data_IF_689987959927
#
_entry.id   IF_689987959927
#
_cell.length_a   1.000
_cell.length_b   1.000
_cell.length_c   1.000
_cell.angle_alpha   90.00
_cell.angle_beta   90.00
_cell.angle_gamma   90.00
#
_symmetry.space_group_name_H-M   'P 1'
#
loop_
_entity.id
_entity.type
_entity.pdbx_description
1 polymer ?
#
# COMPACT_ATOMS: atom_id res chain seq x y z
N UNK A 1 31.68 13.79 20.45
CA UNK A 1 31.02 12.55 19.85
C UNK A 1 29.51 12.31 20.20
N UNK A 2 28.77 12.99 19.74
CA UNK A 2 27.47 13.13 19.98
C UNK A 2 26.63 13.39 18.61
N UNK A 3 26.80 12.58 17.27
CA UNK A 3 25.93 12.86 16.26
C UNK A 3 25.67 11.72 14.90
N UNK A 4 25.29 11.13 15.98
CA UNK A 4 24.81 9.59 14.85
C UNK A 4 23.21 8.55 15.61
N UNK A 5 22.58 9.64 16.10
CA UNK A 5 21.08 9.16 16.36
C UNK A 5 19.56 9.49 15.51
N UNK A 6 19.85 10.26 14.61
CA UNK A 6 18.56 11.09 13.91
C UNK A 6 18.39 10.57 12.31
N UNK A 7 19.53 9.45 12.00
CA UNK A 7 19.61 9.29 10.69
C UNK A 7 18.43 7.90 10.41
N UNK A 8 17.68 7.40 10.77
CA UNK A 8 16.69 6.19 10.77
C UNK A 8 15.05 6.22 9.41
N UNK A 9 14.69 7.41 9.93
CA UNK A 9 13.21 7.43 9.91
C UNK A 9 12.48 7.40 8.57
N UNK A 10 13.05 6.63 7.37
CA UNK A 10 12.49 6.80 6.49
C UNK A 10 12.02 5.06 6.27
N UNK A 11 12.71 4.25 6.67
CA UNK A 11 12.57 2.76 7.41
C UNK A 11 11.41 2.27 6.60
N UNK A 12 10.25 2.25 7.49
CA UNK A 12 8.70 1.24 7.41
C UNK A 12 8.24 2.42 6.43
N UNK A 13 8.27 3.72 6.28
CA UNK A 13 6.88 4.09 5.22
C UNK A 13 7.14 3.62 4.19
N UNK A 14 7.89 2.93 3.08
CA UNK A 14 7.61 2.74 2.03
C UNK A 14 7.47 1.22 1.99
N UNK A 15 7.79 0.80 3.25
CA UNK A 15 7.45 -0.75 3.22
C UNK A 15 6.12 -1.31 3.87
N UNK A 16 5.53 -0.03 4.59
CA UNK A 16 4.42 -0.09 5.34
C UNK A 16 3.34 0.49 4.30
N UNK A 17 3.42 2.01 3.26
CA UNK A 17 3.01 2.46 2.32
C UNK A 17 2.42 0.97 1.10
N UNK A 18 3.44 0.33 1.10
CA UNK A 18 3.29 -0.71 -0.27
C UNK A 18 2.26 -2.05 0.35
N UNK A 19 2.14 -1.85 1.68
CA UNK A 19 1.66 -2.65 2.35
C UNK A 19 -0.07 -2.62 2.69
N UNK A 20 -0.60 -1.05 2.76
CA UNK A 20 -1.45 -0.57 3.07
C UNK A 20 -1.81 0.37 1.44
N UNK A 21 -1.21 -0.44 0.11
CA UNK A 21 -2.13 0.08 -0.84
C UNK A 21 -3.14 -1.21 -1.62
N UNK A 22 -3.71 -2.17 -0.49
CA UNK A 22 -4.24 -3.12 -0.60
C UNK A 22 -6.26 -2.44 -0.10
N UNK A 23 -6.34 -1.32 -0.58
CA UNK A 23 -8.01 -1.43 -0.52
C UNK A 23 -8.60 -1.68 -1.46
N UNK A 24 -8.18 -2.63 -2.36
CA UNK A 24 -9.61 -3.59 -2.24
C UNK A 24 -9.60 -4.73 -1.20
N UNK A 25 -10.25 -4.57 -0.14
CA UNK A 25 -10.40 -5.50 0.91
C UNK A 25 -11.23 -7.13 0.15
N UNK A 26 -10.17 -7.41 -0.38
CA UNK A 26 -10.22 -9.04 -1.00
C UNK A 26 -8.62 -9.63 -0.64
N UNK A 27 -8.81 -10.18 0.65
CA UNK A 27 -7.43 -10.87 0.91
C UNK A 27 -6.95 -11.95 -0.16
N UNK A 28 -5.64 -11.75 -0.45
CA UNK A 28 -5.18 -12.80 -1.85
C UNK A 28 -5.03 -13.99 -1.07
N UNK A 29 -5.06 -15.29 -1.47
CA UNK A 29 -5.36 -16.42 -1.03
C UNK A 29 -4.29 -16.93 -2.11
N UNK A 30 -3.31 -16.59 -1.97
CA UNK A 30 -2.16 -18.00 -3.27
C UNK A 30 -2.80 -19.37 -2.80
N UNK A 31 -4.03 -19.71 -4.12
CA UNK A 31 -4.29 -21.34 -3.96
C UNK A 31 -2.60 -22.14 -4.86
N UNK A 32 -2.36 -22.64 -3.86
CA UNK A 32 -1.39 -23.80 -4.98
C UNK A 32 -2.22 -24.50 -5.46
N UNK A 33 -1.43 -24.53 -6.82
CA UNK A 33 -1.69 -25.55 -7.98
C UNK A 33 -1.31 -26.96 -7.40
N UNK A 34 -2.23 -27.60 -6.67
CA UNK A 34 -2.63 -29.14 -7.12
C UNK A 34 -2.41 -29.45 -8.52
N UNK A 35 -1.07 -29.59 -9.06
CA UNK A 35 -0.81 -30.01 -10.30
C UNK A 35 -1.57 -31.68 -10.04
N UNK A 36 -2.43 -31.88 -10.93
CA UNK A 36 -2.57 -33.35 -11.41
C UNK A 36 -2.07 -34.21 -11.99
N UNK A 37 -1.52 -35.07 -10.86
CA UNK A 37 -1.05 -36.18 -11.17
C UNK A 37 -1.70 -36.73 -12.22
N UNK A 38 -1.49 -36.66 -13.95
CA UNK A 38 -2.16 -37.68 -14.61
C UNK A 38 -1.18 -38.33 -15.23
N UNK A 39 -0.89 -39.60 -15.52
CA UNK A 39 -0.42 -40.55 -16.17
C UNK A 39 1.46 -40.63 -16.17
N UNK A 40 1.37 -41.78 -15.08
CA UNK A 40 2.45 -42.90 -16.14
C UNK A 40 2.61 -42.90 -16.93
N UNK A 41 3.30 -43.26 -18.14
CA UNK A 41 3.84 -43.96 -19.06
C UNK A 41 5.25 -44.02 -18.63
N UNK A 42 5.80 -45.20 -18.04
CA UNK A 42 7.00 -45.88 -18.39
C UNK A 42 7.15 -46.93 -19.26
N UNK A 43 7.90 -47.31 -20.70
CA UNK A 43 8.14 -48.38 -20.66
C UNK A 43 8.42 -48.87 -22.73
N UNK A 44 9.72 -47.39 -23.24
CA UNK A 44 9.64 -48.46 -24.32
C UNK A 44 11.83 -48.11 -23.96
N UNK A 45 12.28 -49.86 -24.18
CA UNK A 45 13.60 -49.64 -24.33
C UNK A 45 14.07 -49.10 -25.83
N UNK A 46 15.28 -49.06 -25.87
CA UNK A 46 15.91 -49.34 -26.65
C UNK A 46 17.38 -48.89 -27.95
N UNK A 47 17.96 -48.36 -27.50
CA UNK A 47 19.20 -48.51 -28.94
C UNK A 47 19.47 -47.09 -29.34
N UNK A 48 20.88 -47.31 -29.62
CA UNK A 48 21.68 -46.31 -30.60
C UNK A 48 22.07 -45.08 -29.99
N UNK A 49 23.50 -44.77 -29.71
CA UNK A 49 25.03 -45.05 -30.48
C UNK A 49 25.21 -44.25 -31.03
N UNK A 50 26.81 -44.18 -31.08
CA UNK A 50 27.53 -43.11 -31.73
C UNK A 50 27.73 -41.50 -31.77
N UNK A 51 28.26 -40.59 -31.38
CA UNK A 51 30.00 -40.89 -31.81
C UNK A 51 31.28 -39.85 -30.64
N UNK A 52 31.80 -40.50 -30.90
CA UNK A 52 33.25 -39.80 -30.07
C UNK A 52 33.98 -38.21 -30.59
N UNK A 53 34.50 -37.77 -29.79
CA UNK A 53 35.39 -37.31 -30.56
C UNK A 53 36.51 -37.13 -29.55
N UNK A 54 38.01 -37.74 -29.56
CA UNK A 54 39.13 -36.96 -28.83
C UNK A 54 39.32 -35.59 -29.40
N UNK A 55 40.45 -34.70 -28.78
CA UNK A 55 41.34 -34.55 -28.69
C UNK A 55 41.45 -32.97 -28.28
N UNK A 56 42.53 -32.25 -27.45
CA UNK A 56 42.66 -31.36 -27.19
C UNK A 56 42.80 -30.84 -25.74
N UNK A 57 44.42 -31.57 -25.54
CA UNK A 57 44.93 -31.04 -24.18
C UNK A 57 45.38 -29.71 -23.93
N UNK A 58 45.38 -28.97 -23.10
CA UNK A 58 45.50 -27.58 -23.38
C UNK A 58 45.43 -27.27 -21.72
N UNK A 59 46.87 -27.42 -20.94
CA UNK A 59 47.10 -26.93 -19.88
C UNK A 59 47.09 -25.56 -19.83
N UNK A 60 46.11 -24.78 -19.44
CA UNK A 60 46.32 -23.41 -18.53
C UNK A 60 45.83 -23.57 -17.41
N UNK A 61 46.75 -22.98 -16.31
CA UNK A 61 46.88 -22.23 -15.36
C UNK A 61 45.83 -20.97 -15.02
N UNK A 62 45.42 -20.65 -13.85
CA UNK A 62 44.83 -19.31 -13.22
C UNK A 62 43.34 -19.17 -13.06
N UNK A 63 42.57 -18.92 -12.39
CA UNK A 63 41.26 -18.49 -12.40
C UNK A 63 40.73 -19.47 -11.49
N UNK A 64 40.66 -19.51 -9.86
CA UNK A 64 39.78 -19.45 -9.24
C UNK A 64 38.64 -18.67 -8.84
N UNK A 65 37.87 -18.48 -10.12
CA UNK A 65 36.56 -17.52 -10.26
C UNK A 65 35.30 -18.70 -9.55
N UNK A 66 35.09 -17.91 -8.38
CA UNK A 66 34.43 -18.64 -7.12
C UNK A 66 32.93 -17.66 -8.16
N UNK A 67 32.85 -18.64 -8.76
CA UNK A 67 31.07 -18.47 -9.58
C UNK A 67 30.05 -18.91 -8.28
N UNK A 68 30.17 -18.29 -7.45
CA UNK A 68 28.67 -18.22 -6.39
C UNK A 68 27.58 -17.44 -7.34
N UNK A 69 27.24 -18.60 -8.10
CA UNK A 69 25.42 -17.93 -8.39
C UNK A 69 24.58 -18.37 -7.37
N UNK A 70 24.56 -16.93 -6.99
CA UNK A 70 23.61 -16.62 -5.98
C UNK A 70 22.25 -16.46 -6.79
N UNK A 71 21.40 -17.28 -6.68
CA UNK A 71 20.25 -17.18 -7.20
C UNK A 71 19.93 -15.61 -7.57
N UNK A 72 19.67 -14.68 -8.74
CA UNK A 72 19.27 -13.70 -8.86
C UNK A 72 17.65 -13.87 -8.01
N UNK A 73 17.27 -13.54 -6.87
CA UNK A 73 15.58 -13.43 -6.65
C UNK A 73 15.09 -12.22 -7.67
N UNK A 74 14.97 -12.51 -8.67
CA UNK A 74 14.35 -11.66 -9.58
C UNK A 74 13.11 -11.53 -8.31
N UNK A 75 12.97 -10.35 -7.88
CA UNK A 75 12.35 -9.50 -7.43
C UNK A 75 10.61 -9.00 -9.08
N UNK A 76 10.30 -10.60 -8.31
CA UNK A 76 9.06 -10.29 -9.18
C UNK A 76 8.43 -9.25 -8.31
N UNK A 77 8.72 -8.10 -9.43
CA UNK A 77 7.74 -7.07 -8.83
C UNK A 77 6.68 -7.12 -9.39
N UNK A 78 6.03 -6.83 -7.86
CA UNK A 78 5.07 -7.07 -7.81
C UNK A 78 4.34 -5.89 -8.99
N UNK A 79 3.82 -6.32 -9.93
CA UNK A 79 2.91 -5.73 -10.57
C UNK A 79 1.89 -6.00 -10.01
N UNK A 80 1.19 -5.21 -9.09
CA UNK A 80 -0.45 -4.97 -9.29
C UNK A 80 -0.79 -5.81 -10.30
N UNK A 81 -1.14 -6.41 -10.35
CA UNK A 81 -1.51 -7.44 -11.44
C UNK A 81 -3.12 -6.72 -11.97
N UNK A 82 -2.83 -5.65 -12.74
CA UNK A 82 -3.62 -4.28 -13.03
C UNK A 82 -4.07 -5.61 -14.27
N UNK A 83 -5.37 -5.42 -14.53
CA UNK A 83 -6.59 -6.13 -15.00
C UNK A 83 -5.89 -6.64 -16.23
N UNK A 84 -5.66 -8.18 -16.34
CA UNK A 84 -4.55 -8.41 -17.36
C UNK A 84 -4.43 -7.67 -18.48
N UNK A 85 -5.69 -7.14 -19.12
CA UNK A 85 -6.35 -6.52 -20.35
C UNK A 85 -5.46 -5.26 -20.20
N UNK A 86 -4.65 -4.73 -19.22
CA UNK A 86 -4.06 -3.20 -19.25
C UNK A 86 -3.19 -3.65 -19.73
N UNK A 87 -2.23 -4.43 -19.92
CA UNK A 87 -0.49 -4.67 -20.55
C UNK A 87 -0.69 -4.46 -22.15
N UNK A 88 -1.87 -4.67 -22.72
CA UNK A 88 -1.66 -4.59 -24.07
C UNK A 88 -2.06 -3.26 -24.56
N UNK A 89 -2.74 -2.55 -23.30
CA UNK A 89 -3.07 -1.06 -23.79
C UNK A 89 -2.15 -0.14 -24.50
N UNK A 90 -3.00 0.61 -25.74
CA UNK A 90 -2.00 1.74 -25.63
C UNK A 90 -1.67 2.81 -24.50
N UNK A 91 -0.27 3.73 -24.23
CA UNK A 91 -0.65 4.14 -23.32
C UNK A 91 -1.83 5.48 -23.18
N UNK A 92 -2.08 6.05 -23.84
CA UNK A 92 -3.13 6.96 -23.88
C UNK A 92 -4.35 6.23 -23.88
N UNK A 93 -4.81 4.95 -24.07
CA UNK A 93 -6.39 4.38 -23.54
C UNK A 93 -5.88 4.16 -21.98
N UNK A 94 -4.67 3.45 -22.03
CA UNK A 94 -4.02 3.30 -20.09
C UNK A 94 -4.51 4.72 -19.54
N UNK A 95 -4.55 5.78 -19.52
CA UNK A 95 -4.16 7.40 -18.97
C UNK A 95 -5.65 7.69 -19.14
N UNK A 96 -6.33 7.24 -19.74
CA UNK A 96 -8.32 7.67 -20.11
C UNK A 96 -9.03 7.07 -18.61
N UNK A 97 -8.70 5.35 -18.77
CA UNK A 97 -8.90 4.66 -17.33
C UNK A 97 -8.56 5.18 -16.02
N UNK A 98 -7.14 5.15 -16.11
CA UNK A 98 -6.62 5.89 -14.84
C UNK A 98 -6.96 7.47 -14.45
N UNK A 99 -7.61 8.12 -15.51
CA UNK A 99 -8.44 9.25 -15.06
C UNK A 99 -9.74 9.21 -14.26
N UNK A 100 -10.12 8.12 -14.98
CA UNK A 100 -12.03 7.92 -14.52
C UNK A 100 -11.21 7.12 -13.17
N UNK A 101 -10.21 6.30 -12.92
CA UNK A 101 -9.67 5.80 -11.46
C UNK A 101 -9.52 7.30 -10.61
N UNK A 102 -9.28 7.66 -11.16
CA UNK A 102 -8.26 8.83 -10.28
C UNK A 102 -9.42 10.21 -9.90
N UNK A 103 -10.41 10.43 -10.64
CA UNK A 103 -11.39 11.21 -10.84
C UNK A 103 -12.28 11.16 -9.43
N UNK A 104 -11.72 12.15 -7.87
CA UNK A 104 -12.34 11.81 -6.73
C UNK A 104 -13.86 12.12 -7.27
N UNK A 105 -14.41 12.85 -8.09
CA UNK A 105 -15.28 13.40 -7.80
C UNK A 105 -16.71 12.53 -8.40
N UNK A 106 -16.28 11.39 -9.05
CA UNK A 106 -17.35 10.25 -9.01
C UNK A 106 -17.24 8.96 -7.97
N UNK A 107 -18.52 9.13 -7.85
CA UNK A 107 -18.66 8.05 -7.08
C UNK A 107 -18.57 6.73 -7.27
N UNK A 108 -18.57 5.38 -6.30
CA UNK A 108 -17.63 4.36 -6.76
C UNK A 108 -18.92 4.02 -7.88
N UNK A 109 -19.62 3.70 -8.06
CA UNK A 109 -20.95 3.33 -8.88
C UNK A 109 -20.72 4.01 -10.32
N UNK A 110 -20.44 5.47 -10.34
CA UNK A 110 -19.85 6.56 -11.60
C UNK A 110 -19.14 5.69 -11.87
N UNK A 111 -17.74 5.63 -11.33
CA UNK A 111 -16.55 4.99 -11.93
C UNK A 111 -16.77 3.86 -12.40
N UNK A 112 -17.20 2.94 -12.19
CA UNK A 112 -17.70 1.43 -12.78
C UNK A 112 -18.14 1.57 -13.94
N UNK A 113 -19.61 2.67 -14.09
CA UNK A 113 -20.18 2.63 -15.48
C UNK A 113 -19.36 3.34 -16.61
N UNK A 114 -18.91 4.50 -16.31
CA UNK A 114 -17.62 5.17 -16.70
C UNK A 114 -16.64 4.19 -17.77
N UNK A 115 -16.44 3.59 -16.74
CA UNK A 115 -15.05 2.48 -16.92
C UNK A 115 -15.36 1.34 -18.18
N UNK A 116 -16.61 0.61 -17.87
CA UNK A 116 -17.75 0.00 -18.67
C UNK A 116 -17.77 0.72 -19.80
N UNK A 117 -18.52 1.66 -20.08
CA UNK A 117 -18.52 2.82 -21.29
C UNK A 117 -17.21 2.58 -21.85
N UNK A 118 -16.34 3.34 -21.64
CA UNK A 118 -14.82 3.79 -21.54
C UNK A 118 -14.17 2.24 -22.81
N UNK A 119 -14.53 1.33 -21.45
CA UNK A 119 -13.93 -0.35 -22.21
C UNK A 119 -15.00 -0.82 -23.73
N UNK A 120 -16.24 -0.70 -23.86
CA UNK A 120 -17.16 -0.88 -24.67
C UNK A 120 -16.78 0.03 -25.88
N UNK A 121 -16.02 1.70 -25.60
CA UNK A 121 -15.84 2.43 -26.86
C UNK A 121 -14.13 1.99 -27.62
N UNK A 122 -13.42 1.71 -27.07
CA UNK A 122 -12.07 2.22 -26.89
C UNK A 122 -11.36 0.18 -26.67
N UNK A 123 -11.84 -0.17 -26.14
CA UNK A 123 -11.35 -1.98 -26.37
C UNK A 123 -11.75 -2.61 -27.69
N UNK A 124 -10.95 -3.72 -27.96
CA UNK A 124 -10.87 -4.75 -29.04
C UNK A 124 -12.05 -5.62 -28.77
N UNK A 125 -12.21 -6.33 -29.89
CA UNK A 125 -13.54 -7.71 -29.37
C UNK A 125 -12.78 -8.46 -28.31
N UNK A 126 -11.32 -9.40 -28.58
CA UNK A 126 -10.87 -9.76 -27.89
C UNK A 126 -10.45 -9.47 -26.36
N UNK A 127 -9.94 -7.72 -26.19
CA UNK A 127 -9.73 -7.29 -24.66
C UNK A 127 -10.79 -7.04 -24.47
N UNK A 128 -12.33 -6.44 -24.82
CA UNK A 128 -13.51 -6.58 -24.17
C UNK A 128 -14.22 -8.00 -23.49
N UNK A 129 -13.48 -9.34 -24.28
CA UNK A 129 -14.19 -10.27 -23.59
C UNK A 129 -13.09 -10.58 -22.16
N UNK A 130 -11.98 -10.36 -22.61
CA UNK A 130 -10.98 -10.21 -21.01
C UNK A 130 -11.51 -9.06 -20.10
N UNK A 131 -11.86 -8.16 -20.42
CA UNK A 131 -12.19 -6.78 -19.56
C UNK A 131 -13.28 -7.37 -18.70
N UNK A 132 -14.66 -8.04 -19.57
CA UNK A 132 -15.85 -8.74 -18.85
C UNK A 132 -15.68 -10.34 -17.50
N UNK A 133 -14.38 -11.08 -18.52
CA UNK A 133 -14.14 -12.05 -17.73
C UNK A 133 -13.14 -11.22 -16.30
N UNK A 134 -12.29 -10.52 -16.43
CA UNK A 134 -11.78 -10.04 -15.35
C UNK A 134 -12.98 -9.40 -14.36
N UNK A 135 -13.72 -8.72 -14.61
CA UNK A 135 -14.86 -8.28 -14.23
C UNK A 135 -15.75 -9.46 -13.41
N UNK A 136 -16.50 -10.30 -14.03
CA UNK A 136 -16.95 -11.52 -13.34
C UNK A 136 -16.19 -11.84 -12.81
N UNK A 137 -14.84 -12.26 -12.54
CA UNK A 137 -14.01 -13.10 -11.77
C UNK A 137 -13.82 -12.00 -10.33
N UNK A 138 -13.81 -10.80 -10.48
CA UNK A 138 -13.61 -9.83 -9.11
C UNK A 138 -14.99 -9.52 -8.60
N UNK A 139 -16.38 -10.30 -9.33
CA UNK A 139 -17.35 -10.33 -8.22
C UNK A 139 -17.67 -11.55 -8.05
N UNK A 140 -17.30 -12.48 -8.42
CA UNK A 140 -16.56 -13.77 -8.39
C UNK A 140 -16.18 -13.67 -6.45
N UNK A 141 -14.92 -13.73 -6.42
CA UNK A 141 -13.83 -13.05 -5.61
C UNK A 141 -14.73 -12.42 -4.31
N UNK A 142 -15.27 -11.52 -4.90
CA UNK A 142 -16.03 -10.62 -4.01
C UNK A 142 -17.34 -11.47 -3.28
N UNK A 143 -18.19 -12.09 -4.04
CA UNK A 143 -19.03 -12.88 -3.62
C UNK A 143 -18.30 -14.05 -2.29
N UNK A 144 -17.42 -15.12 -2.98
CA UNK A 144 -16.65 -15.58 -2.28
C UNK A 144 -16.48 -15.18 -0.58
N UNK A 145 -15.60 -13.66 -0.55
CA UNK A 145 -15.00 -13.09 0.52
C UNK A 145 -16.59 -13.19 1.27
N UNK A 146 -17.33 -12.49 0.77
CA UNK A 146 -18.50 -12.26 1.22
C UNK A 146 -19.22 -13.37 2.36
N UNK A 147 -19.45 -14.41 1.36
CA UNK A 147 -19.90 -15.83 1.96
C UNK A 147 -18.87 -16.36 3.29
N UNK A 148 -17.40 -16.51 2.98
CA UNK A 148 -15.99 -16.65 4.61
C UNK A 148 -16.82 -15.41 5.43
N UNK A 149 -16.56 -14.63 5.34
CA UNK A 149 -17.38 -13.30 6.10
C UNK A 149 -18.32 -13.73 7.25
N UNK A 150 -19.19 -13.81 6.38
CA UNK A 150 -20.60 -14.64 6.98
C UNK A 150 -20.66 -16.10 7.84
N UNK A 151 -19.32 -16.75 7.06
CA UNK A 151 -18.87 -17.94 7.73
C UNK A 151 -18.71 -17.82 9.12
N UNK A 152 -17.53 -16.81 9.37
CA UNK A 152 -16.54 -16.32 10.32
C UNK A 152 -17.52 -15.72 11.24
N UNK A 153 -18.35 -14.21 11.08
CA UNK A 153 -19.35 -13.80 11.84
C UNK A 153 -20.55 -14.81 12.44
N UNK A 154 -20.88 -15.99 11.73
CA UNK A 154 -21.67 -17.03 12.50
C UNK A 154 -21.34 -17.93 13.21
N UNK A 155 -19.58 -18.06 13.32
CA UNK A 155 -18.80 -18.42 14.22
C UNK A 155 -18.73 -17.94 15.55
N UNK A 156 -19.10 -16.69 15.13
CA UNK A 156 -18.82 -16.06 16.65
C UNK A 156 -19.26 -15.77 17.65
N UNK A 157 -19.41 -15.72 19.31
CA UNK A 157 -20.10 -15.26 20.36
C UNK A 157 -21.19 -14.35 19.94
N UNK A 158 -22.59 -15.00 20.53
CA UNK A 158 -23.41 -14.08 20.29
C UNK A 158 -23.39 -12.34 20.73
N UNK A 159 -22.59 -11.76 21.35
CA UNK A 159 -22.06 -10.42 21.36
C UNK A 159 -20.83 -10.29 20.25
N UNK A 160 -19.86 -11.12 20.51
CA UNK A 160 -19.24 -10.29 19.41
C UNK A 160 -20.19 -10.27 17.96
N UNK A 161 -20.82 -11.30 17.39
CA UNK A 161 -21.50 -11.42 16.33
C UNK A 161 -22.09 -10.05 16.32
N UNK A 162 -22.79 -9.50 16.86
CA UNK A 162 -24.11 -8.28 17.19
C UNK A 162 -22.92 -7.16 16.51
N UNK A 163 -21.41 -7.09 17.24
CA UNK A 163 -20.85 -6.49 17.41
C UNK A 163 -20.13 -6.30 15.83
N UNK A 164 -20.14 -7.11 15.33
CA UNK A 164 -19.81 -7.46 13.89
C UNK A 164 -20.39 -7.25 12.88
N UNK A 165 -21.43 -7.66 13.08
CA UNK A 165 -22.69 -6.77 12.18
C UNK A 165 -22.88 -5.53 12.10
N UNK A 166 -23.05 -4.77 13.23
CA UNK A 166 -22.90 -3.45 13.35
C UNK A 166 -21.24 -2.30 12.75
N UNK A 167 -20.37 -3.55 12.93
CA UNK A 167 -19.11 -3.01 12.01
C UNK A 167 -19.16 -3.46 10.65
N UNK A 168 -19.85 -4.00 10.32
CA UNK A 168 -20.52 -4.18 8.75
C UNK A 168 -21.55 -3.34 8.34
N UNK A 169 -22.07 -2.84 8.67
CA UNK A 169 -23.32 -1.43 8.60
C UNK A 169 -22.91 -0.23 8.21
N UNK A 170 -21.44 -0.42 9.13
CA UNK A 170 -20.93 1.19 9.00
C UNK A 170 -19.76 1.32 7.82
N UNK A 171 -19.06 -0.08 7.60
CA UNK A 171 -18.16 -0.57 6.28
C UNK A 171 -19.40 -0.07 4.89
N UNK A 172 -20.44 -0.71 4.78
CA UNK A 172 -21.90 -1.15 3.96
C UNK A 172 -22.32 0.47 3.67
N UNK A 173 -22.14 1.58 4.87
CA UNK A 173 -22.86 2.36 4.95
C UNK A 173 -22.03 3.65 3.55
N UNK A 174 -22.39 3.60 2.45
CA UNK A 174 -22.04 4.37 1.49
C UNK A 174 -22.17 5.89 1.38
N UNK A 175 -22.94 6.59 2.79
CA UNK A 175 -23.59 7.62 2.46
C UNK A 175 -22.77 8.96 2.81
N UNK A 176 -21.91 8.45 3.70
CA UNK A 176 -20.58 8.84 4.11
C UNK A 176 -19.31 9.70 2.99
N UNK A 177 -19.89 10.18 2.15
CA UNK A 177 -19.55 11.12 0.91
C UNK A 177 -18.39 12.21 1.98
N UNK A 178 -18.56 12.20 3.38
CA UNK A 178 -17.95 13.58 4.24
C UNK A 178 -16.75 13.38 3.94
N UNK A 179 -16.01 14.45 3.89
CA UNK A 179 -13.97 14.36 4.46
C UNK A 179 -14.16 13.92 5.67
N UNK A 180 -13.42 13.01 5.67
CA UNK A 180 -12.95 12.40 7.21
C UNK A 180 -14.19 11.31 7.28
N UNK A 181 -14.43 10.89 6.17
CA UNK A 181 -15.93 9.68 6.46
C UNK A 181 -15.10 8.28 7.63
N UNK A 182 -13.53 8.29 7.11
CA UNK A 182 -12.69 7.44 7.60
C UNK A 182 -12.57 7.41 9.24
N UNK A 183 -12.99 8.76 10.05
CA UNK A 183 -12.17 8.92 11.13
C UNK A 183 -13.86 8.59 12.10
N UNK A 184 -14.62 9.02 11.34
CA UNK A 184 -16.10 9.08 11.80
C UNK A 184 -16.38 7.25 11.94
N UNK A 185 -15.89 6.52 10.67
CA UNK A 185 -16.21 5.15 10.75
C UNK A 185 -15.94 4.92 11.99
N UNK A 186 -14.52 5.06 11.64
CA UNK A 186 -13.08 4.48 12.55
C UNK A 186 -13.52 5.07 14.42
N UNK A 187 -13.83 5.95 14.40
CA UNK A 187 -14.65 6.60 16.23
C UNK A 187 -15.36 5.23 16.73
N UNK A 188 -16.71 5.20 15.25
CA UNK A 188 -17.91 4.33 15.77
C UNK A 188 -17.82 3.06 15.78
N UNK A 189 -16.28 2.50 15.42
CA UNK A 189 -16.36 1.02 15.28
C UNK A 189 -15.38 1.18 16.67
N UNK A 190 -14.53 1.96 17.07
CA UNK A 190 -14.07 1.80 18.66
C UNK A 190 -14.78 2.00 19.54
N UNK A 191 -16.17 2.65 19.82
CA UNK A 191 -17.10 2.71 20.34
C UNK A 191 -17.91 1.09 20.49
N UNK A 192 -18.07 0.75 19.60
CA UNK A 192 -18.40 -0.54 19.55
C UNK A 192 -17.30 -1.22 20.18
N UNK A 193 -16.35 -1.60 20.11
CA UNK A 193 -15.58 -2.26 20.44
C UNK A 193 -15.27 -2.32 22.24
N UNK A 194 -15.41 -1.07 22.56
CA UNK A 194 -15.30 -0.32 23.92
C UNK A 194 -16.44 -0.97 24.82
N UNK A 195 -17.51 -1.27 24.24
CA UNK A 195 -18.73 -1.93 25.17
C UNK A 195 -18.52 -3.79 25.27
N UNK A 196 -17.35 -4.21 24.22
CA UNK A 196 -17.18 -5.87 24.17
C UNK A 196 -16.26 -6.56 25.44
N UNK A 197 -16.60 -7.32 25.86
CA UNK A 197 -15.32 -8.30 26.79
C UNK A 197 -14.21 -8.22 26.19
N UNK A 198 -13.08 -8.16 26.69
CA UNK A 198 -11.64 -8.77 26.24
C UNK A 198 -11.73 -9.82 25.13
N UNK A 199 -12.44 -11.02 25.94
CA UNK A 199 -12.70 -12.15 24.91
C UNK A 199 -13.49 -12.23 23.33
N UNK A 200 -15.07 -11.23 23.85
CA UNK A 200 -15.72 -11.14 22.30
C UNK A 200 -14.20 -9.93 21.61
N UNK A 201 -13.60 -9.02 21.82
CA UNK A 201 -12.67 -8.19 21.26
C UNK A 201 -11.80 -9.01 20.36
N UNK A 202 -11.33 -10.18 20.99
CA UNK A 202 -10.28 -11.00 20.35
C UNK A 202 -11.00 -11.87 19.33
N UNK A 203 -12.09 -12.24 19.55
CA UNK A 203 -13.22 -12.97 18.44
C UNK A 203 -13.25 -11.86 17.55
N UNK A 204 -13.57 -10.85 17.48
CA UNK A 204 -13.92 -9.83 16.48
C UNK A 204 -12.68 -9.78 16.09
N UNK A 205 -11.48 -9.29 16.44
CA UNK A 205 -10.41 -9.01 15.76
C UNK A 205 -9.72 -10.58 14.86
N UNK A 206 -10.34 -11.68 14.96
CA UNK A 206 -9.84 -12.52 14.47
C UNK A 206 -10.72 -12.43 13.00
N UNK A 207 -11.42 -11.71 12.95
CA UNK A 207 -12.27 -11.39 11.28
C UNK A 207 -11.64 -10.12 10.72
N UNK A 208 -11.24 -9.27 11.62
CA UNK A 208 -10.84 -7.96 10.87
C UNK A 208 -9.65 -7.30 11.57
N UNK A 209 -8.62 -8.08 12.39
CA UNK A 209 -7.45 -7.67 12.64
C UNK A 209 -6.77 -8.18 11.64
N UNK A 210 -6.72 -6.74 11.39
CA UNK A 210 -5.57 -6.45 10.05
C UNK A 210 -4.11 -6.98 10.11
N UNK A 211 -4.09 -7.89 9.50
CA UNK A 211 -2.62 -8.38 9.04
C UNK A 211 -1.82 -7.17 8.80
N UNK A 212 -1.69 -6.65 9.98
CA UNK A 212 -0.56 -5.94 10.49
C UNK A 212 0.75 -6.25 10.14
N UNK A 213 0.56 -7.77 10.27
CA UNK A 213 1.53 -8.69 9.84
C UNK A 213 1.55 -8.62 8.54
N UNK A 214 1.27 -8.14 7.69
CA UNK A 214 1.93 -8.12 6.18
C UNK A 214 2.71 -7.63 6.03
N UNK A 215 3.66 -6.70 6.82
CA UNK A 215 5.25 -6.09 6.37
C UNK A 215 6.20 -7.04 7.14
N UNK A 216 5.54 -7.61 8.56
CA UNK A 216 6.95 -8.75 8.98
C UNK A 216 6.09 -9.81 8.62
N UNK A 217 5.45 -10.71 7.61
CA UNK A 217 5.04 -11.73 6.93
C UNK A 217 6.19 -11.46 5.89
N UNK A 218 6.26 -10.28 5.45
CA UNK A 218 7.01 -10.26 4.31
C UNK A 218 8.98 -10.70 4.59
N UNK A 219 8.97 -10.96 5.90
CA UNK A 219 10.25 -11.19 6.44
C UNK A 219 10.48 -12.32 6.67
N UNK A 220 11.02 -13.28 5.86
CA UNK A 220 11.80 -14.95 6.05
C UNK A 220 11.78 -15.29 7.25
N UNK A 221 12.31 -14.65 8.02
CA UNK A 221 12.67 -14.58 9.83
C UNK A 221 11.21 -14.66 10.68
N UNK A 222 10.40 -13.88 10.22
CA UNK A 222 9.30 -13.85 10.97
C UNK A 222 7.80 -14.96 10.83
N UNK A 223 8.25 -15.59 9.66
CA UNK A 223 7.10 -16.85 9.73
C UNK A 223 7.48 -17.67 10.09
N UNK A 224 8.71 -18.11 10.52
CA UNK A 224 9.40 -18.56 11.86
C UNK A 224 8.88 -18.21 12.95
N UNK A 225 8.91 -16.99 13.40
CA UNK A 225 8.58 -16.67 15.34
C UNK A 225 7.24 -17.86 15.78
N UNK A 226 7.87 -17.83 16.58
CA UNK A 226 6.44 -18.09 17.98
C UNK A 226 5.76 -17.30 17.59
N UNK A 227 4.26 -17.50 17.92
CA UNK A 227 3.33 -16.87 18.03
C UNK A 227 3.06 -16.21 18.90
N UNK A 228 3.95 -15.84 19.98
CA UNK A 228 4.01 -15.36 21.33
C UNK A 228 4.19 -13.99 21.23
N UNK A 229 5.46 -14.41 20.12
CA UNK A 229 6.68 -13.13 19.58
C UNK A 229 5.76 -12.62 18.59
N UNK A 230 5.59 -13.24 17.97
CA UNK A 230 4.42 -12.44 16.40
C UNK A 230 3.57 -11.10 17.20
N UNK A 231 3.00 -11.33 18.48
CA UNK A 231 1.56 -11.11 19.59
C UNK A 231 2.31 -9.82 19.83
N UNK A 232 4.18 -9.56 20.57
CA UNK A 232 4.81 -9.03 21.46
C UNK A 232 4.69 -7.86 20.23
N UNK A 233 5.38 -8.10 18.95
CA UNK A 233 5.95 -6.96 17.88
C UNK A 233 4.62 -6.56 17.31
N UNK A 234 3.12 -7.30 17.22
CA UNK A 234 2.09 -6.53 17.11
C UNK A 234 1.62 -5.75 17.97
N UNK A 235 1.97 -5.90 19.54
CA UNK A 235 1.43 -5.24 20.16
C UNK A 235 1.89 -3.74 20.18
N UNK A 236 3.12 -3.54 19.87
CA UNK A 236 4.24 -2.64 19.57
C UNK A 236 3.60 -1.76 18.64
N UNK A 237 3.34 -1.95 17.60
CA UNK A 237 2.88 -1.85 16.37
C UNK A 237 1.35 -1.03 16.79
N UNK A 238 0.50 -2.07 17.45
CA UNK A 238 -0.68 -0.90 17.78
C UNK A 238 -0.72 -0.51 18.95
N UNK A 239 0.29 -0.09 19.68
CA UNK A 239 0.09 0.57 20.38
C UNK A 239 -0.02 2.24 20.24
N UNK A 240 -1.44 2.99 20.26
CA UNK A 240 -1.00 4.50 19.94
C UNK A 240 -0.19 5.42 20.61
N UNK A 241 -0.13 4.96 21.47
CA UNK A 241 0.53 6.28 22.80
C UNK A 241 2.05 6.02 21.97
N UNK A 242 2.68 4.93 21.48
CA UNK A 242 3.99 5.40 21.16
C UNK A 242 3.97 5.94 20.04
N UNK A 243 5.07 7.12 19.48
CA UNK A 243 5.70 7.33 18.04
C UNK A 243 6.29 6.60 17.79
N UNK A 244 6.39 6.95 16.26
CA UNK A 244 6.94 6.27 15.34
C UNK A 244 8.36 5.54 15.97
N UNK A 245 9.25 6.65 16.36
CA UNK A 245 10.66 6.73 17.02
C UNK A 245 10.95 5.57 18.52
N UNK A 246 9.68 6.01 19.08
CA UNK A 246 9.53 4.62 20.25
C UNK A 246 9.08 3.67 19.96
N UNK A 247 8.53 2.97 18.69
CA UNK A 247 8.00 1.52 18.41
C UNK A 247 9.41 1.40 17.95
N UNK A 248 10.17 1.59 17.05
CA UNK A 248 11.31 1.42 16.70
C UNK A 248 12.41 0.31 17.86
N UNK A 249 12.50 1.63 18.87
CA UNK A 249 13.39 1.64 19.49
C UNK A 249 12.92 0.09 20.43
N UNK A 250 11.45 0.58 20.55
CA UNK A 250 11.14 -1.30 21.26
C UNK A 250 11.07 -2.40 20.74
N UNK A 251 10.94 -2.20 19.20
CA UNK A 251 11.16 -3.38 18.58
C UNK A 251 12.41 -3.67 18.21
N UNK A 252 13.54 -2.57 18.08
CA UNK A 252 14.79 -2.97 18.36
C UNK A 252 15.63 -3.56 19.63
N UNK A 253 14.64 -3.07 20.72
CA UNK A 253 15.12 -4.12 21.74
C UNK A 253 14.34 -5.60 21.90
N UNK A 254 13.27 -5.47 21.39
CA UNK A 254 12.24 -6.92 21.64
C UNK A 254 13.11 -7.99 20.61
N UNK A 255 13.70 -7.79 19.31
CA UNK A 255 14.56 -8.27 18.45
C UNK A 255 16.00 -8.51 19.13
N UNK A 256 16.83 -7.50 20.15
CA UNK A 256 17.93 -8.12 20.91
C UNK A 256 17.66 -9.13 21.64
N UNK A 257 16.34 -9.37 22.30
CA UNK A 257 15.43 -10.60 23.48
C UNK A 257 15.59 -11.62 23.00
N UNK A 258 14.57 -11.36 21.67
CA UNK A 258 14.19 -12.87 21.62
C UNK A 258 14.39 -13.39 20.48
N UNK A 259 15.13 -13.04 19.19
CA UNK A 259 15.81 -13.36 18.23
C UNK A 259 17.04 -14.24 18.90
N UNK A 260 17.17 -15.29 18.10
CA UNK A 260 18.63 -16.33 17.56
C UNK A 260 19.75 -15.56 16.73
N UNK A 261 20.77 -15.82 17.37
CA UNK A 261 22.36 -14.85 16.84
C UNK A 261 22.03 -15.15 15.27
N UNK A 262 21.49 -15.98 14.33
CA UNK A 262 21.46 -16.12 12.65
C UNK A 262 20.21 -14.80 12.82
N UNK A 263 19.04 -14.84 13.19
CA UNK A 263 17.98 -14.21 13.18
C UNK A 263 18.18 -12.52 13.46
N UNK A 264 19.36 -12.34 14.44
CA UNK A 264 19.72 -11.15 14.71
C UNK A 264 20.64 -10.31 13.66
N UNK A 265 21.24 -11.21 13.14
CA UNK A 265 22.27 -10.97 11.70
C UNK A 265 20.93 -10.81 10.86
N UNK A 266 20.14 -11.87 10.25
CA UNK A 266 19.53 -10.92 9.15
C UNK A 266 18.71 -9.76 9.39
N UNK A 267 18.54 -9.40 10.57
CA UNK A 267 17.47 -8.09 11.04
C UNK A 267 18.32 -6.94 10.91
N UNK A 268 20.01 -7.11 11.38
CA UNK A 268 20.74 -6.38 11.19
C UNK A 268 21.24 -5.90 9.80
N UNK A 269 21.14 -7.03 8.73
CA UNK A 269 21.22 -6.62 7.61
C UNK A 269 20.37 -6.32 6.65
N UNK A 270 19.04 -6.56 7.44
CA UNK A 270 17.71 -5.43 6.48
C UNK A 270 17.67 -4.83 7.30
N UNK A 271 18.28 -4.06 8.18
CA UNK A 271 18.03 -2.96 8.49
C UNK A 271 19.64 -1.60 7.73
N UNK A 272 20.55 -2.57 7.50
CA UNK A 272 21.62 -1.97 7.12
C UNK A 272 20.91 -1.53 5.06
N UNK A 273 20.60 -2.57 4.71
CA UNK A 273 20.13 -2.91 3.62
C UNK A 273 18.66 -1.55 3.21
N UNK A 274 18.52 -1.46 4.09
CA UNK A 274 17.29 -0.39 4.33
C UNK A 274 17.70 1.16 4.00
N UNK A 275 18.49 1.49 5.46
CA UNK A 275 19.25 2.48 5.27
C UNK A 275 20.47 2.99 3.73
N UNK A 276 20.87 1.87 3.07
CA UNK A 276 21.31 1.63 2.23
C UNK A 276 20.32 2.52 0.77
N UNK A 277 19.28 1.86 0.83
CA UNK A 277 18.30 2.35 -0.01
C UNK A 277 17.85 3.89 0.54
N UNK A 278 17.50 3.88 1.64
CA UNK A 278 17.23 5.66 1.55
C UNK A 278 18.23 6.41 1.88
N UNK A 279 19.42 6.03 1.53
CA UNK A 279 20.43 7.26 1.52
C UNK A 279 20.36 7.29 -0.50
N UNK A 280 20.55 6.16 -1.13
CA UNK A 280 20.07 6.44 -2.54
C UNK A 280 19.15 7.31 -2.84
N UNK A 281 17.87 7.22 -2.02
CA UNK A 281 15.98 7.58 -2.52
C UNK A 281 16.78 9.28 -2.27
N UNK A 282 17.02 9.52 -1.35
CA UNK A 282 17.79 10.69 -0.37
C UNK A 282 18.71 11.42 -1.51
N UNK A 283 19.52 10.96 -2.14
CA UNK A 283 20.34 11.69 -2.79
C UNK A 283 19.76 11.50 -4.66
N UNK A 284 18.78 10.35 -4.70
CA UNK A 284 17.99 11.04 -6.22
C UNK A 284 16.88 12.15 -5.63
N UNK A 285 16.28 11.96 -4.40
CA UNK A 285 15.50 13.06 -4.41
C UNK A 285 16.05 15.12 -4.68
N UNK A 286 17.23 14.53 -3.92
CA UNK A 286 18.15 15.86 -3.94
C UNK A 286 18.87 16.33 -5.33
N UNK A 287 19.06 15.09 -5.83
CA UNK A 287 19.30 15.67 -7.59
C UNK A 287 17.93 15.77 -7.91
N UNK A 288 16.60 15.43 -7.76
CA UNK A 288 15.80 16.10 -8.41
C UNK A 288 15.39 17.56 -8.23
N UNK A 289 15.47 17.75 -7.00
CA UNK A 289 15.80 19.02 -6.15
C UNK A 289 16.11 20.13 -6.97
N UNK A 290 17.51 19.20 -7.16
CA UNK A 290 18.53 20.39 -7.80
C UNK A 290 18.02 21.32 -9.03
N UNK A 291 17.19 20.14 -10.15
CA UNK A 291 16.62 21.00 -11.60
C UNK A 291 15.51 21.62 -10.93
N UNK A 292 14.99 21.70 -10.06
CA UNK A 292 13.52 22.17 -9.38
C UNK A 292 13.92 24.37 -9.60
N UNK A 293 12.84 25.04 -10.12
CA UNK A 293 12.73 26.30 -9.76
C UNK A 293 12.99 26.71 -8.53
N UNK A 294 13.52 28.05 -8.16
CA UNK A 294 14.51 28.61 -7.04
C UNK A 294 12.91 28.48 -5.85
N UNK A 295 11.71 28.56 -6.05
CA UNK A 295 10.44 28.54 -5.47
C UNK A 295 10.48 26.61 -4.72
N UNK A 296 9.97 26.18 -6.30
CA UNK A 296 9.66 25.01 -5.82
C UNK A 296 10.82 24.32 -5.16
N UNK A 297 12.33 24.44 -5.50
CA UNK A 297 13.61 24.03 -4.50
C UNK A 297 13.07 24.55 -3.10
N UNK A 298 12.70 25.88 -2.65
CA UNK A 298 12.62 25.74 -1.13
C UNK A 298 11.34 25.41 -0.91
N UNK A 299 9.49 25.07 -1.35
CA UNK A 299 8.81 24.20 -0.95
C UNK A 299 9.61 22.81 -0.92
N UNK A 300 9.98 22.22 -1.34
CA UNK A 300 10.46 20.98 -1.53
C UNK A 300 11.46 20.47 -0.18
N UNK A 301 12.20 21.74 -0.09
CA UNK A 301 12.85 21.94 1.18
C UNK A 301 12.33 21.77 2.22
N UNK A 302 11.25 23.13 2.54
CA UNK A 302 10.30 22.79 3.77
C UNK A 302 9.11 21.49 3.67
N UNK A 303 8.81 20.93 2.69
CA UNK A 303 8.25 19.87 2.74
C UNK A 303 9.03 18.26 3.33
N UNK A 304 10.13 18.30 2.72
CA UNK A 304 11.52 17.82 3.87
C UNK A 304 11.82 17.83 4.86
N UNK A 305 11.92 18.97 5.62
CA UNK A 305 11.48 19.33 7.20
C UNK A 305 10.72 18.77 7.63
N UNK A 306 9.25 19.34 7.26
CA UNK A 306 7.96 18.82 7.97
C UNK A 306 7.97 16.96 8.15
N UNK A 307 8.41 16.65 6.68
CA UNK A 307 8.32 15.16 6.86
C UNK A 307 9.38 14.06 7.84
N UNK A 308 10.44 14.92 7.90
CA UNK A 308 11.72 14.40 8.77
C UNK A 308 11.58 15.05 10.22
N UNK A 309 10.39 15.68 10.61
CA UNK A 309 10.18 16.07 12.02
C UNK A 309 9.10 14.82 12.63
N UNK A 310 9.58 14.44 13.54
CA UNK A 310 9.07 12.95 14.39
C UNK A 310 8.22 13.10 15.14
N UNK A 311 8.03 14.80 15.69
CA UNK A 311 7.46 15.25 16.83
C UNK A 311 6.22 15.39 16.50
N UNK A 312 5.70 15.54 14.53
CA UNK A 312 4.70 15.85 14.31
C UNK A 312 3.81 14.52 14.14
N UNK A 313 2.79 14.62 14.47
CA UNK A 313 2.04 13.83 13.77
C UNK A 313 1.56 14.13 12.27
N UNK A 314 0.86 12.82 11.52
CA UNK A 314 0.78 12.52 10.22
C UNK A 314 0.17 13.65 9.03
N UNK A 315 -1.32 13.90 10.03
CA UNK A 315 -2.49 15.13 9.74
C UNK A 315 -1.54 16.56 9.80
N UNK A 316 -0.96 16.58 10.76
CA UNK A 316 0.13 18.07 10.83
C UNK A 316 0.84 18.09 10.14
N UNK A 317 1.71 17.20 9.74
CA UNK A 317 2.11 17.30 8.55
C UNK A 317 1.79 17.14 6.65
N UNK A 318 0.57 16.75 6.93
CA UNK A 318 -0.16 16.90 5.95
C UNK A 318 -1.04 18.25 5.21
N UNK A 319 -1.17 19.05 6.65
CA UNK A 319 -2.06 20.13 6.80
C UNK A 319 -0.63 21.63 6.15
N UNK A 320 0.43 21.12 7.28
CA UNK A 320 1.79 21.97 6.57
C UNK A 320 2.35 22.17 5.30
N UNK A 321 2.23 20.56 4.75
CA UNK A 321 2.35 20.33 3.27
C UNK A 321 1.24 21.22 2.29
N UNK A 322 0.49 21.04 2.49
CA UNK A 322 -0.77 21.66 1.63
C UNK A 322 -0.72 23.01 1.80
N UNK A 323 -0.45 23.80 2.77
CA UNK A 323 -0.38 25.03 2.80
C UNK A 323 0.63 25.52 2.18
N UNK A 324 1.92 24.92 2.25
CA UNK A 324 3.28 25.15 1.18
C UNK A 324 2.48 24.70 0.05
N UNK A 325 1.61 23.80 -0.96
CA UNK A 325 1.47 23.96 -2.09
C UNK A 325 0.64 24.95 -2.88
N UNK A 326 -0.09 25.49 -1.08
CA UNK A 326 -1.03 26.31 -2.07
C UNK A 326 -0.31 27.86 -2.29
N UNK A 327 0.79 28.09 -1.80
CA UNK A 327 1.52 29.30 -2.31
C UNK A 327 2.19 29.39 -3.25
N UNK A 328 2.55 28.13 -3.97
CA UNK A 328 2.36 27.76 -5.58
C UNK A 328 1.72 27.66 -6.04
N UNK A 329 2.63 28.73 -7.64
CA UNK A 329 2.22 28.34 -8.52
C UNK A 329 1.69 26.53 -9.75
N UNK A 330 0.90 26.67 -10.82
CA UNK A 330 0.59 25.32 -11.39
C UNK A 330 1.87 24.65 -11.58
N UNK A 331 3.10 25.30 -12.24
CA UNK A 331 4.28 24.86 -13.19
C UNK A 331 5.24 24.37 -12.04
N UNK A 332 4.76 25.13 -10.85
CA UNK A 332 5.87 24.52 -9.74
C UNK A 332 5.40 23.47 -8.94
N UNK A 333 3.80 23.32 -9.06
CA UNK A 333 3.35 22.25 -8.19
C UNK A 333 4.07 20.91 -9.45
N UNK A 334 3.66 21.20 -10.72
CA UNK A 334 3.71 20.01 -11.40
C UNK A 334 5.47 19.44 -11.14
N UNK A 335 6.60 20.50 -11.22
CA UNK A 335 7.91 20.13 -10.42
C UNK A 335 7.63 19.40 -9.42
N UNK A 336 7.34 19.59 -8.29
CA UNK A 336 6.96 19.09 -7.43
C UNK A 336 6.29 17.54 -7.09
N UNK A 337 5.64 17.11 -7.86
CA UNK A 337 4.43 16.08 -8.18
C UNK A 337 5.81 14.95 -8.68
N UNK A 338 6.45 15.18 -9.34
CA UNK A 338 8.34 14.63 -10.18
C UNK A 338 8.67 13.70 -8.55
N UNK A 339 8.97 14.62 -7.62
CA UNK A 339 9.48 13.69 -6.51
C UNK A 339 8.96 12.46 -6.19
N UNK A 340 7.53 12.66 -6.59
CA UNK A 340 6.86 11.34 -6.22
C UNK A 340 7.91 9.83 -6.70
N UNK A 341 8.56 9.31 -6.01
CA UNK A 341 9.35 7.95 -6.51
C UNK A 341 8.00 6.66 -7.18
N UNK A 342 8.52 6.66 -8.30
CA UNK A 342 7.78 5.27 -8.94
C UNK A 342 7.37 4.25 -8.02
N UNK A 343 5.78 4.62 -7.55
CA UNK A 343 5.37 3.50 -6.57
C UNK A 343 5.11 3.80 -5.19
N UNK A 344 5.32 5.11 -4.92
CA UNK A 344 4.81 6.42 -3.54
C UNK A 344 3.35 7.16 -4.13
N UNK A 345 2.18 5.97 -3.87
CA UNK A 345 0.91 6.86 -3.68
C UNK A 345 0.68 8.00 -2.50
N UNK A 346 0.53 9.21 -3.16
CA UNK A 346 -0.44 10.11 -1.84
C UNK A 346 -1.71 9.52 -1.51
N UNK A 347 -1.94 8.80 -1.49
CA UNK A 347 -3.65 8.37 -1.30
C UNK A 347 -4.54 8.68 -0.52
N UNK A 348 -3.66 8.62 0.86
CA UNK A 348 -4.12 9.35 1.50
C UNK A 348 -4.12 11.24 2.10
N UNK A 349 -3.17 11.85 0.90
CA UNK A 349 -3.12 13.11 0.79
C UNK A 349 -3.87 13.81 -0.02
N UNK A 350 -5.24 13.08 -0.61
CA UNK A 350 -5.95 13.52 -2.13
C UNK A 350 -7.32 13.58 -1.14
N UNK A 351 -7.87 12.86 -0.53
CA UNK A 351 -8.75 12.88 0.50
C UNK A 351 -8.93 14.78 1.33
N UNK A 352 -10.38 14.98 0.62
CA UNK A 352 -10.21 16.43 1.03
C UNK A 352 -9.48 17.61 0.09
N UNK A 353 -11.04 18.05 -0.96
CA UNK A 353 -11.08 19.32 -1.30
C UNK A 353 -10.23 19.82 -2.25
N UNK A 354 -11.46 19.66 -3.60
CA UNK A 354 -11.05 20.44 -4.80
C UNK A 354 -12.11 20.55 -5.47
N UNK A 355 -13.06 21.40 -4.65
CA UNK A 355 -14.63 21.95 -4.78
C UNK A 355 -16.00 22.20 -3.55
N UNK A 356 -15.22 23.21 -2.74
CA UNK A 356 -15.84 23.75 -2.18
C UNK A 356 -15.76 25.56 -1.49
N UNK A 357 -14.78 25.65 -1.77
CA UNK A 357 -13.47 26.70 -1.46
C UNK A 357 -14.54 28.07 -2.70
N UNK A 358 -14.68 27.82 -3.82
CA UNK A 358 -15.31 28.86 -5.01
C UNK A 358 -16.49 29.15 -4.91
N UNK A 359 -17.52 28.36 -4.55
CA UNK A 359 -19.08 28.12 -4.34
C UNK A 359 -19.82 28.71 -3.14
N UNK A 360 -18.77 28.80 -2.41
CA UNK A 360 -19.45 29.67 -1.02
C UNK A 360 -18.68 31.02 -0.74
N UNK A 361 -17.78 31.12 -1.35
CA UNK A 361 -17.37 32.74 -1.62
C UNK A 361 -18.31 33.80 -2.65
N UNK A 362 -18.46 32.84 -3.34
CA UNK A 362 -19.92 33.27 -4.67
C UNK A 362 -21.28 33.37 -3.90
N UNK A 363 -21.53 32.91 -2.62
CA UNK A 363 -23.00 32.62 -2.13
C UNK A 363 -22.77 33.46 -0.87
N UNK A 364 -21.47 34.02 0.31
CA UNK A 364 -21.66 35.08 1.26
C UNK A 364 -21.65 36.34 0.14
N UNK A 365 -21.24 36.66 -0.92
CA UNK A 365 -20.81 38.34 -1.55
C UNK A 365 -22.30 38.16 -1.94
N UNK A 366 -22.92 37.14 -2.76
CA UNK A 366 -24.51 37.66 -3.25
C UNK A 366 -25.68 37.85 -2.19
N UNK A 367 -24.85 37.44 -0.56
CA UNK A 367 -25.76 37.52 0.45
C UNK A 367 -25.21 38.76 1.05
N UNK A 368 -24.51 39.29 1.02
CA UNK A 368 -23.45 40.71 1.48
C UNK A 368 -23.93 41.67 0.37
N UNK A 369 -24.01 41.68 -0.75
CA UNK A 369 -24.27 42.87 -1.97
C UNK A 369 -26.11 43.23 -1.58
N UNK A 370 -26.43 42.05 -1.48
CA UNK A 370 -28.51 42.11 -1.11
C UNK A 370 -28.83 42.60 0.27
N UNK A 371 -27.62 42.37 1.29
CA UNK A 371 -28.20 42.74 2.53
C UNK A 371 -27.66 44.24 2.69
N UNK A 372 -26.64 44.70 2.06
CA UNK A 372 -26.43 46.13 1.50
C UNK A 372 -27.27 46.80 1.06
N UNK A 373 -28.59 46.43 0.04
CA UNK A 373 -29.11 47.14 -1.07
C UNK A 373 -30.62 47.36 -0.31
N UNK A 374 -30.77 46.25 0.78
CA UNK A 374 -32.01 46.38 1.99
C UNK A 374 -31.81 47.83 3.28
N UNK A 375 -30.85 48.70 3.17
CA UNK A 375 -30.12 49.59 4.27
C UNK A 375 -30.43 50.92 3.81
N UNK A 376 -31.11 51.24 2.40
CA UNK A 376 -31.04 52.48 1.50
C UNK A 376 -32.12 52.98 0.84
N UNK A 377 -33.21 52.21 1.43
CA UNK A 377 -34.81 52.96 1.30
C UNK A 377 -35.13 53.13 2.34
#
# INVERSE_FOLDING_TARGET
>A
MASMKILVFFALMVAVAVAFNDTDDEPDRKHGHHGGRGHGHHGHHGHHGHHGHHGGGGRGHHGRGGHHCHPHHHHHHHHHHGMTFFKELNETVKQQFIEIWRDDDLSRDEKKAQINELAESVLSADQLVEFHKNQAEREQRKKQWREEMDKKIEALSPNARAAAEQIRAIWRDETSSEPDSWKIKKEKIEKIKAELSDSDKAELESIWGRRCGSFLSRLSFYEDLDQSIKDKFTAIFRNEELNWGQKKTEIDQLAQTVFTPEQLSEFEKMKAEYQQRKKQRQAEMDAKIATFSPNARVAAEKIRTIFQDDSLDWDVKREQMRAIKKELTESEQAELKTLRPRGFHWRRAGRIGSSESESKEKKEEETEQNVIAAIDI
#
